data_IF_818472361084
#
_entry.id   IF_818472361084
#
_cell.length_a   1.000
_cell.length_b   1.000
_cell.length_c   1.000
_cell.angle_alpha   90.00
_cell.angle_beta   90.00
_cell.angle_gamma   90.00
#
_symmetry.space_group_name_H-M   'P 1'
#
loop_
_entity.id
_entity.type
_entity.pdbx_description
1 polymer ?
#
# COMPACT_ATOMS: atom_id res chain seq x y z
N UNK A 1 27.40 -38.90 5.62
CA UNK A 1 27.91 -37.37 5.88
C UNK A 1 27.35 -36.67 6.65
N UNK A 2 26.74 -36.39 7.65
CA UNK A 2 25.78 -35.22 7.81
C UNK A 2 25.86 -33.58 7.52
N UNK A 3 25.49 -32.67 6.48
CA UNK A 3 25.86 -31.57 6.50
C UNK A 3 24.51 -30.91 7.40
N UNK A 4 25.38 -30.63 8.54
CA UNK A 4 24.47 -29.29 9.57
C UNK A 4 24.22 -28.27 8.71
N UNK A 5 22.47 -28.23 9.30
CA UNK A 5 22.41 -27.15 9.06
C UNK A 5 23.02 -25.49 9.52
N UNK A 6 23.13 -25.14 9.18
CA UNK A 6 23.95 -23.40 9.77
C UNK A 6 22.77 -22.42 10.05
N UNK A 7 22.41 -22.59 11.75
CA UNK A 7 21.54 -21.81 11.83
C UNK A 7 21.99 -20.42 11.47
N UNK A 8 21.21 -19.58 11.26
CA UNK A 8 21.77 -18.14 10.59
C UNK A 8 21.90 -17.37 12.28
N UNK A 9 23.11 -17.27 12.32
CA UNK A 9 23.57 -16.02 13.34
C UNK A 9 22.55 -14.84 12.93
N UNK A 10 21.47 -14.52 12.97
CA UNK A 10 20.87 -13.14 12.53
C UNK A 10 21.81 -11.86 13.72
N UNK A 11 23.08 -11.24 13.35
CA UNK A 11 23.66 -10.73 13.49
C UNK A 11 23.30 -9.51 14.59
N UNK A 12 23.03 -9.72 15.99
CA UNK A 12 22.72 -8.71 16.98
C UNK A 12 22.93 -7.26 16.64
N UNK A 13 24.37 -6.88 16.53
CA UNK A 13 24.66 -5.79 16.17
C UNK A 13 24.19 -5.20 15.08
N UNK A 14 23.79 -5.79 13.87
CA UNK A 14 22.58 -5.37 12.47
C UNK A 14 21.24 -5.10 13.14
N UNK A 15 20.60 -5.44 13.49
CA UNK A 15 19.71 -5.30 14.44
C UNK A 15 19.28 -3.68 15.12
N UNK A 16 20.27 -3.91 16.64
CA UNK A 16 20.90 -2.84 17.36
C UNK A 16 20.77 -1.52 16.70
N UNK A 17 21.90 -1.25 15.34
CA UNK A 17 21.91 0.08 14.78
C UNK A 17 20.84 0.07 13.82
N UNK A 18 20.10 -0.70 13.58
CA UNK A 18 18.41 -0.60 12.88
C UNK A 18 17.38 0.37 13.64
N UNK A 19 17.40 -0.49 15.18
CA UNK A 19 16.94 0.31 15.78
C UNK A 19 17.20 1.67 16.29
N UNK A 20 18.48 1.78 16.44
CA UNK A 20 18.74 3.05 16.75
C UNK A 20 18.91 4.12 16.12
N UNK A 21 18.58 3.77 14.28
CA UNK A 21 17.92 4.74 13.53
C UNK A 21 16.55 5.15 13.51
N UNK A 22 15.80 3.93 14.01
CA UNK A 22 14.42 4.20 14.15
C UNK A 22 14.31 5.16 15.13
N UNK A 23 14.85 4.94 16.37
CA UNK A 23 14.84 6.33 17.19
C UNK A 23 15.53 7.69 16.92
N UNK A 24 16.17 7.23 16.52
CA UNK A 24 16.73 8.39 15.63
C UNK A 24 15.84 9.19 15.08
N UNK A 25 15.26 8.80 14.40
CA UNK A 25 14.23 9.07 13.40
C UNK A 25 13.19 10.31 13.84
N UNK A 26 12.36 9.22 14.58
CA UNK A 26 11.42 9.25 15.71
C UNK A 26 11.28 10.23 16.59
N UNK A 27 12.94 10.43 17.26
CA UNK A 27 13.41 11.89 17.97
C UNK A 27 13.53 12.96 16.84
N UNK A 28 13.64 12.63 15.84
CA UNK A 28 14.11 14.16 14.71
C UNK A 28 13.04 14.58 14.19
N UNK A 29 11.38 13.61 13.93
CA UNK A 29 10.68 14.21 13.97
C UNK A 29 9.53 15.37 14.79
N UNK A 30 10.34 15.40 15.76
CA UNK A 30 9.27 15.83 17.19
C UNK A 30 7.89 15.67 17.31
N UNK A 31 7.54 16.54 17.90
CA UNK A 31 5.62 16.16 18.38
C UNK A 31 5.06 16.01 17.45
N UNK A 32 4.34 14.89 17.45
CA UNK A 32 3.01 15.03 16.22
C UNK A 32 1.61 14.84 16.50
N UNK A 33 0.47 15.25 15.64
CA UNK A 33 -0.59 15.11 15.85
C UNK A 33 -0.77 13.50 15.94
N UNK A 34 -2.24 13.58 16.90
CA UNK A 34 -2.37 12.24 16.94
C UNK A 34 -3.04 11.18 16.22
N UNK A 35 -3.24 11.58 14.74
CA UNK A 35 -3.30 11.33 13.30
C UNK A 35 -1.62 11.07 13.26
N UNK A 36 -0.43 12.03 12.92
CA UNK A 36 0.31 11.82 12.99
C UNK A 36 1.30 10.82 14.04
N UNK A 37 1.37 10.96 14.92
CA UNK A 37 1.80 9.30 15.65
C UNK A 37 1.25 7.96 15.03
N UNK A 38 -0.38 7.70 15.13
CA UNK A 38 -0.92 6.72 14.42
C UNK A 38 -0.15 6.40 13.21
N UNK A 39 0.13 7.25 12.49
CA UNK A 39 0.52 7.18 11.29
C UNK A 39 2.15 6.41 11.06
N UNK A 40 2.77 7.30 11.83
CA UNK A 40 4.24 7.08 12.04
C UNK A 40 4.67 6.13 13.26
N UNK A 41 4.15 4.38 12.77
CA UNK A 41 4.40 3.52 13.45
C UNK A 41 5.89 3.03 13.31
N UNK A 42 6.38 1.95 14.07
CA UNK A 42 7.67 1.63 13.86
C UNK A 42 8.29 0.88 12.54
N UNK A 43 6.99 0.04 12.00
CA UNK A 43 7.01 -0.56 10.85
C UNK A 43 6.88 0.99 9.47
N UNK A 44 6.41 1.22 9.87
CA UNK A 44 6.73 2.74 9.18
C UNK A 44 7.30 3.66 9.37
N UNK A 45 8.26 4.22 9.88
CA UNK A 45 9.51 4.76 10.24
C UNK A 45 10.84 3.57 9.54
N UNK A 46 10.37 2.48 9.68
CA UNK A 46 11.05 1.63 8.78
C UNK A 46 11.28 1.18 7.78
N UNK A 47 9.86 1.49 6.72
CA UNK A 47 9.83 1.83 5.22
C UNK A 47 10.60 2.81 4.74
N UNK A 48 10.34 3.82 5.39
CA UNK A 48 10.83 5.22 4.79
C UNK A 48 12.19 5.42 5.23
N UNK A 49 12.58 4.65 6.15
CA UNK A 49 14.46 4.70 6.15
C UNK A 49 15.18 3.48 5.15
N UNK A 50 14.05 2.24 4.79
CA UNK A 50 14.63 1.35 3.70
C UNK A 50 14.70 1.70 2.73
N UNK A 51 13.71 3.02 1.96
CA UNK A 51 13.45 3.83 0.92
C UNK A 51 14.75 4.39 0.71
N UNK A 52 15.70 5.29 1.54
CA UNK A 52 16.39 5.78 1.87
C UNK A 52 17.65 5.67 2.25
N UNK A 53 18.06 4.09 2.22
CA UNK A 53 19.25 3.60 2.34
C UNK A 53 19.68 3.82 4.01
N UNK A 54 18.53 3.95 4.33
CA UNK A 54 18.88 3.83 6.31
C UNK A 54 19.71 5.42 6.62
N UNK A 55 19.18 6.26 5.75
CA UNK A 55 20.06 7.43 6.07
C UNK A 55 18.60 8.51 6.49
N UNK A 56 18.72 9.17 8.16
CA UNK A 56 17.84 9.65 8.73
C UNK A 56 17.09 10.60 8.12
N UNK A 57 18.41 11.92 7.62
CA UNK A 57 18.15 12.90 7.25
C UNK A 57 17.32 12.87 5.87
N UNK A 58 17.18 12.01 4.82
CA UNK A 58 16.38 11.72 3.67
C UNK A 58 15.26 10.98 4.11
N UNK A 59 15.42 10.12 4.95
CA UNK A 59 14.12 9.58 5.49
C UNK A 59 13.09 10.90 6.27
N UNK A 60 13.86 11.30 7.13
CA UNK A 60 12.81 12.29 8.06
C UNK A 60 12.52 13.60 6.90
N UNK A 61 12.90 14.48 5.69
CA UNK A 61 12.43 14.81 4.45
C UNK A 61 11.23 14.07 3.85
N UNK A 62 11.69 12.59 3.28
CA UNK A 62 10.65 12.17 2.57
C UNK A 62 8.56 11.83 3.47
N UNK A 63 9.44 11.72 4.82
CA UNK A 63 8.04 11.10 5.80
C UNK A 63 7.50 12.51 6.39
N UNK A 64 8.13 14.01 6.15
CA UNK A 64 7.58 15.22 6.52
C UNK A 64 6.84 15.02 5.09
N UNK A 65 7.58 15.39 4.04
CA UNK A 65 6.60 15.69 2.75
C UNK A 65 5.44 14.96 3.09
N UNK A 66 5.60 13.10 3.36
CA UNK A 66 4.07 12.63 3.32
C UNK A 66 3.00 13.12 4.13
N UNK A 67 3.57 13.18 5.69
CA UNK A 67 2.65 14.09 6.82
C UNK A 67 1.70 14.81 6.32
N UNK A 68 2.76 15.97 4.83
CA UNK A 68 2.15 17.05 4.55
C UNK A 68 1.01 16.99 3.54
N UNK A 69 1.44 15.85 3.34
CA UNK A 69 0.89 15.55 1.80
C UNK A 69 -0.60 14.77 2.08
N UNK A 70 -0.53 14.09 3.45
CA UNK A 70 -1.61 13.42 4.58
C UNK A 70 -2.58 14.35 4.98
N UNK A 71 -2.21 15.33 5.22
CA UNK A 71 -2.82 16.66 6.31
C UNK A 71 -3.74 17.06 5.16
N UNK A 72 -3.59 17.19 3.63
CA UNK A 72 -4.22 18.10 2.69
C UNK A 72 -5.05 17.12 2.13
N UNK A 73 -4.32 16.02 1.39
CA UNK A 73 -5.06 14.88 0.44
C UNK A 73 -6.49 14.26 1.43
N UNK A 74 -6.20 14.08 2.78
CA UNK A 74 -6.58 13.30 3.42
C UNK A 74 -7.28 11.91 2.70
N UNK A 75 -6.16 10.77 2.67
CA UNK A 75 -6.55 9.52 2.13
C UNK A 75 -7.03 8.75 3.02
N UNK A 76 -7.30 8.71 4.33
CA UNK A 76 -8.20 8.23 5.45
C UNK A 76 -9.55 8.46 5.28
N UNK A 77 -9.98 9.39 4.87
CA UNK A 77 -11.35 10.02 4.83
C UNK A 77 -12.03 9.68 3.48
N UNK A 78 -11.62 9.67 2.38
CA UNK A 78 -12.50 9.18 1.42
C UNK A 78 -12.80 7.94 1.21
N UNK A 79 -14.19 7.49 1.01
CA UNK A 79 -15.39 6.58 1.42
C UNK A 79 -15.44 6.19 -0.01
N UNK A 80 -15.87 4.93 0.03
CA UNK A 80 -16.76 4.29 -1.09
C UNK A 80 -17.37 4.92 -2.29
N UNK A 81 -18.43 5.56 -1.69
CA UNK A 81 -19.26 6.58 -2.46
C UNK A 81 -18.61 7.71 -3.51
N UNK A 82 -17.39 7.88 -2.71
CA UNK A 82 -16.59 8.90 -3.52
C UNK A 82 -15.56 8.31 -4.81
N UNK A 83 -15.71 7.11 -4.90
CA UNK A 83 -14.95 6.16 -5.88
C UNK A 83 -15.31 5.42 -6.36
N UNK A 84 -17.02 4.60 -6.03
CA UNK A 84 -17.65 3.49 -6.33
C UNK A 84 -17.08 3.52 -7.99
N UNK A 85 -17.50 4.38 -8.79
CA UNK A 85 -18.21 4.43 -10.20
C UNK A 85 -16.60 4.20 -10.48
N UNK A 86 -15.51 4.59 -10.46
CA UNK A 86 -14.29 3.68 -11.05
C UNK A 86 -13.78 2.36 -10.75
N UNK A 87 -14.79 1.65 -10.20
CA UNK A 87 -14.63 0.06 -9.63
C UNK A 87 -15.40 -0.27 -10.32
N UNK A 88 -16.75 0.14 -11.35
CA UNK A 88 -18.14 -0.67 -11.88
C UNK A 88 -17.35 -1.54 -12.58
N UNK A 89 -16.29 -1.65 -13.59
CA UNK A 89 -15.50 -2.78 -14.24
C UNK A 89 -14.91 -3.62 -13.40
N UNK A 90 -14.64 -2.85 -12.68
CA UNK A 90 -13.16 -4.29 -12.33
C UNK A 90 -11.64 -3.91 -12.66
N UNK A 91 -11.90 -2.96 -13.02
CA UNK A 91 -10.49 -2.04 -13.41
C UNK A 91 -9.83 -2.44 -12.48
N UNK A 92 -9.32 -2.16 -11.07
CA UNK A 92 -8.34 -2.04 -10.14
C UNK A 92 -9.52 -2.60 -9.13
N UNK A 93 -9.05 -3.58 -7.92
CA UNK A 93 -9.58 -3.76 -6.57
C UNK A 93 -8.88 -4.40 -5.87
N UNK A 94 -8.94 -4.63 -4.61
CA UNK A 94 -8.47 -5.68 -3.58
C UNK A 94 -8.71 -7.13 -3.59
N UNK A 95 -8.23 -8.18 -3.46
CA UNK A 95 -8.72 -9.33 -3.99
C UNK A 95 -9.38 -9.50 -2.58
N UNK A 96 -10.38 -10.74 -2.24
CA UNK A 96 -10.86 -11.26 -1.35
C UNK A 96 -9.87 -12.80 -0.72
N UNK A 97 -8.60 -12.77 -1.55
CA UNK A 97 -7.80 -13.75 -1.03
C UNK A 97 -6.60 -12.87 -0.99
N UNK A 98 -5.41 -13.93 -0.49
CA UNK A 98 -3.94 -13.52 0.05
C UNK A 98 -3.24 -14.30 -0.75
N UNK A 99 -1.91 -14.03 -0.52
CA UNK A 99 -0.68 -14.70 -1.16
C UNK A 99 -0.07 -15.86 -0.31
N UNK A 100 0.57 -16.64 -0.35
CA UNK A 100 0.99 -17.68 0.30
C UNK A 100 1.88 -16.81 1.54
N UNK A 101 2.26 -15.88 1.40
CA UNK A 101 3.06 -15.02 2.65
C UNK A 101 1.68 -14.23 3.48
N UNK A 102 0.28 -14.14 3.18
CA UNK A 102 -0.20 -13.53 3.87
C UNK A 102 -0.86 -11.71 2.97
N UNK A 103 0.12 -11.73 2.29
CA UNK A 103 0.07 -10.40 1.47
C UNK A 103 -1.11 -10.11 1.06
N UNK A 104 -1.61 -8.67 1.47
CA UNK A 104 -2.43 -8.63 0.21
C UNK A 104 -2.46 -8.57 -0.94
N UNK A 105 -3.72 -9.01 -1.80
CA UNK A 105 -3.45 -8.88 -3.67
C UNK A 105 -3.86 -7.82 -4.10
N UNK A 106 -3.96 -6.87 -4.95
CA UNK A 106 -4.42 -6.03 -5.64
C UNK A 106 -4.62 -6.37 -7.04
N UNK A 107 -5.59 -6.47 -7.49
CA UNK A 107 -5.87 -6.61 -9.06
C UNK A 107 -6.19 -5.78 -9.62
N UNK A 108 -4.99 -6.05 -10.84
CA UNK A 108 -5.42 -4.41 -11.83
C UNK A 108 -5.85 -4.94 -13.53
N UNK A 109 -6.81 -4.60 -13.70
CA UNK A 109 -7.02 -4.65 -15.37
C UNK A 109 -7.12 -3.65 -16.26
N UNK A 110 -6.26 -3.05 -16.68
CA UNK A 110 -6.13 -2.11 -17.83
C UNK A 110 -7.43 -1.76 -18.71
N UNK A 111 -7.57 -3.17 -19.56
CA UNK A 111 -8.15 -3.19 -20.54
C UNK A 111 -9.76 -3.20 -19.64
N UNK A 112 -10.04 -3.06 -18.74
CA UNK A 112 -11.53 -2.43 -18.16
C UNK A 112 -11.72 -0.47 -17.80
N UNK A 113 -10.71 -0.23 -18.34
CA UNK A 113 -11.32 1.49 -17.70
C UNK A 113 -12.28 1.60 -18.71
N UNK A 114 -13.01 2.65 -17.47
CA UNK A 114 -14.11 2.90 -18.04
C UNK A 114 -14.18 4.25 -17.20
N UNK A 115 -13.63 4.76 -16.75
CA UNK A 115 -13.57 6.28 -16.73
C UNK A 115 -12.22 7.12 -17.74
N UNK A 116 -12.43 8.55 -17.57
CA UNK A 116 -11.29 9.41 -18.22
C UNK A 116 -11.18 10.40 -17.21
N UNK A 117 -11.54 10.45 -16.06
CA UNK A 117 -11.25 11.40 -15.08
C UNK A 117 -9.43 11.21 -14.33
N UNK A 118 -8.92 12.00 -14.56
CA UNK A 118 -7.57 12.15 -14.04
C UNK A 118 -7.86 11.97 -12.34
N UNK A 119 -8.56 13.52 -11.71
CA UNK A 119 -8.63 12.96 -10.72
C UNK A 119 -9.56 12.16 -9.69
N UNK A 120 -10.28 11.46 -10.68
CA UNK A 120 -11.04 9.94 -9.84
C UNK A 120 -10.45 8.67 -10.03
N UNK A 121 -9.30 8.86 -10.60
CA UNK A 121 -8.66 7.47 -11.34
C UNK A 121 -7.64 7.73 -10.26
N UNK A 122 -6.57 8.96 -9.75
CA UNK A 122 -5.86 9.18 -8.77
C UNK A 122 -6.55 8.91 -7.23
N UNK A 123 -7.71 9.27 -6.59
CA UNK A 123 -7.96 9.31 -5.66
C UNK A 123 -9.08 7.55 -5.27
N UNK A 124 -9.43 7.34 -6.64
CA UNK A 124 -9.31 5.50 -6.53
C UNK A 124 -8.24 4.81 -6.25
N UNK A 125 -7.42 4.57 -7.17
CA UNK A 125 -5.90 4.30 -6.36
C UNK A 125 -5.38 4.22 -5.48
N UNK A 126 -5.68 5.59 -4.60
CA UNK A 126 -5.24 6.07 -3.30
C UNK A 126 -6.03 5.26 -2.27
N UNK A 127 -7.05 5.54 -2.54
CA UNK A 127 -8.21 4.68 -1.82
C UNK A 127 -8.22 3.03 -1.64
N UNK A 128 -7.66 2.60 -2.98
CA UNK A 128 -7.43 1.02 -3.23
C UNK A 128 -6.06 0.90 -2.08
N UNK A 129 -5.10 1.61 -1.87
CA UNK A 129 -3.97 1.44 -1.47
C UNK A 129 -4.28 1.44 -0.34
N UNK A 130 -5.19 2.59 0.81
CA UNK A 130 -5.61 2.40 2.16
C UNK A 130 -6.25 1.31 2.60
N UNK A 131 -7.05 0.54 1.85
CA UNK A 131 -7.71 -0.63 2.21
C UNK A 131 -6.87 -1.71 1.86
N UNK A 132 -5.82 -1.93 0.82
CA UNK A 132 -5.56 -2.83 0.94
C UNK A 132 -4.18 -2.85 1.91
N UNK A 133 -3.59 -1.78 2.20
CA UNK A 133 -3.07 -2.00 3.77
C UNK A 133 -3.01 -2.16 5.12
N UNK A 134 -4.68 -1.13 5.27
CA UNK A 134 -5.54 -1.67 6.69
C UNK A 134 -5.64 -3.13 6.45
N UNK A 135 -5.48 -3.82 5.33
CA UNK A 135 -5.96 -5.37 5.25
C UNK A 135 -4.97 -6.07 5.36
N UNK A 136 -3.83 -5.56 6.21
CA UNK A 136 -2.73 -6.41 5.68
C UNK A 136 -2.69 -6.92 7.32
N UNK A 137 -1.71 -8.18 7.20
CA UNK A 137 -1.99 -8.83 8.58
C UNK A 137 -0.76 -8.16 9.29
N UNK A 138 -1.00 -8.27 10.43
CA UNK A 138 0.12 -7.70 11.86
C UNK A 138 1.57 -8.10 11.40
N UNK A 139 2.70 -7.37 11.40
CA UNK A 139 4.10 -7.93 10.56
C UNK A 139 4.32 -8.11 9.37
N UNK A 140 2.63 -7.58 8.18
CA UNK A 140 3.17 -7.79 7.16
C UNK A 140 2.80 -5.95 6.75
N UNK A 141 4.02 -5.50 5.50
CA UNK A 141 4.05 -4.42 5.44
C UNK A 141 4.15 -4.28 3.94
N UNK A 142 3.77 -5.21 2.86
CA UNK A 142 3.50 -5.35 1.56
C UNK A 142 3.10 -5.89 0.63
N UNK A 143 2.52 -5.63 -0.47
CA UNK A 143 1.41 -5.90 -1.03
C UNK A 143 1.67 -6.43 -2.50
N UNK A 144 1.12 -7.64 -2.70
CA UNK A 144 0.70 -8.15 -4.22
C UNK A 144 0.46 -7.59 -5.12
N UNK A 145 0.69 -7.33 -6.34
CA UNK A 145 0.10 -7.01 -7.53
C UNK A 145 -0.04 -7.59 -8.20
N UNK A 146 -1.38 -7.80 -8.89
CA UNK A 146 -1.37 -9.12 -10.15
C UNK A 146 -2.36 -8.35 -11.51
N UNK A 147 -1.35 -7.62 -12.72
CA UNK A 147 -2.02 -6.93 -13.32
C UNK A 147 -1.99 -7.60 -14.58
N UNK A 148 -3.42 -7.55 -15.34
CA UNK A 148 -3.70 -8.22 -16.46
C UNK A 148 -3.45 -7.56 -17.48
N UNK A 149 -3.13 -8.01 -18.42
CA UNK A 149 -2.65 -7.26 -19.69
C UNK A 149 -3.33 -8.53 -21.30
N UNK A 150 -3.70 -9.43 -20.42
CA UNK A 150 -4.40 -10.24 -21.44
C UNK A 150 -5.84 -9.11 -22.62
N UNK A 151 -5.48 -9.43 -23.48
CA UNK A 151 -6.39 -8.36 -24.52
C UNK A 151 -5.73 -6.82 -24.91
N UNK A 152 -4.86 -6.27 -24.35
CA UNK A 152 -4.23 -5.00 -24.10
C UNK A 152 -3.62 -4.58 -25.25
N UNK A 153 -3.84 -2.95 -25.63
CA UNK A 153 -3.51 -2.51 -26.93
C UNK A 153 -2.85 -1.43 -26.29
N UNK A 154 -2.51 -0.76 -27.12
CA UNK A 154 -2.17 0.68 -26.92
C UNK A 154 -3.37 2.19 -26.70
N UNK A 155 -4.30 1.67 -27.34
CA UNK A 155 -6.08 1.94 -26.64
C UNK A 155 -5.62 2.46 -25.54
N UNK A 156 -5.24 1.10 -24.64
CA UNK A 156 -6.12 1.33 -23.14
C UNK A 156 -4.25 1.38 -22.39
N UNK A 157 -3.56 2.31 -23.24
CA UNK A 157 -2.52 2.94 -22.01
C UNK A 157 -2.42 4.00 -21.59
N UNK A 158 -2.53 4.19 -20.53
CA UNK A 158 -3.08 5.00 -19.41
C UNK A 158 -2.47 6.80 -19.66
N UNK A 159 -3.13 7.76 -19.93
CA UNK A 159 -2.56 8.96 -20.39
C UNK A 159 -1.21 9.08 -19.21
N UNK A 160 -0.10 9.73 -20.16
CA UNK A 160 0.90 9.92 -19.25
C UNK A 160 1.26 11.17 -17.76
N UNK A 161 -0.13 11.78 -18.17
CA UNK A 161 -0.26 12.52 -16.77
C UNK A 161 -0.88 11.86 -15.46
N UNK A 162 -1.25 10.78 -15.80
CA UNK A 162 -2.41 9.78 -15.11
C UNK A 162 -1.10 9.22 -14.19
N UNK A 163 -0.40 8.56 -15.40
CA UNK A 163 0.82 7.79 -15.11
C UNK A 163 1.73 8.20 -14.71
N UNK A 164 2.25 9.34 -14.82
CA UNK A 164 3.16 10.15 -14.07
C UNK A 164 2.92 10.26 -12.35
N UNK A 165 1.48 10.97 -12.18
CA UNK A 165 1.07 10.94 -10.97
C UNK A 165 1.09 9.84 -9.89
N UNK A 166 0.25 9.22 -10.41
CA UNK A 166 0.24 7.50 -10.03
C UNK A 166 1.33 6.85 -9.51
N UNK A 167 2.56 7.08 -10.00
CA UNK A 167 4.22 7.01 -9.79
C UNK A 167 4.52 7.59 -9.34
N UNK A 168 4.23 9.17 -9.30
CA UNK A 168 4.97 10.39 -7.64
C UNK A 168 3.68 9.71 -6.27
N UNK A 169 2.43 9.32 -6.52
CA UNK A 169 2.44 8.53 -5.21
C UNK A 169 2.85 7.51 -4.47
N UNK A 170 2.70 6.76 -5.29
CA UNK A 170 3.19 5.46 -5.29
C UNK A 170 4.69 5.53 -4.11
N UNK A 171 6.09 6.44 -5.27
CA UNK A 171 6.94 6.31 -4.78
C UNK A 171 7.04 7.30 -3.97
N UNK A 172 6.21 8.41 -3.28
CA UNK A 172 6.54 9.66 -2.57
C UNK A 172 5.74 9.14 -1.28
N UNK A 173 4.72 8.51 -1.43
CA UNK A 173 3.97 8.81 -0.18
C UNK A 173 3.75 6.94 0.14
N UNK A 174 3.93 6.24 -0.54
CA UNK A 174 3.95 4.48 0.25
C UNK A 174 5.33 4.03 -0.25
N UNK A 175 6.21 4.46 0.35
CA UNK A 175 7.80 3.39 0.32
C UNK A 175 7.52 2.35 0.56
N UNK A 176 8.16 1.21 -0.02
CA UNK A 176 8.40 -0.11 0.37
C UNK A 176 7.00 -0.74 0.33
N UNK A 177 6.30 -0.43 0.07
CA UNK A 177 4.47 -1.28 -0.22
C UNK A 177 4.72 -2.21 -1.19
N UNK A 178 5.64 -1.94 -2.36
CA UNK A 178 5.78 -3.03 -3.49
C UNK A 178 6.24 -4.70 -3.23
N UNK A 179 5.93 -5.63 -2.76
CA UNK A 179 6.38 -7.11 -2.28
C UNK A 179 7.18 -7.64 -3.61
N UNK A 180 5.95 -7.64 -4.49
CA UNK A 180 6.43 -8.68 -6.16
C UNK A 180 4.81 -7.63 -6.68
N UNK A 181 5.30 -7.72 -7.96
CA UNK A 181 4.23 -7.73 -9.24
C UNK A 181 4.24 -8.77 -10.39
N UNK A 182 2.77 -9.35 -10.76
CA UNK A 182 2.96 -10.35 -11.63
C UNK A 182 2.03 -9.44 -13.04
N UNK A 183 3.00 -9.08 -13.97
CA UNK A 183 2.52 -8.62 -15.13
C UNK A 183 1.78 -9.96 -16.13
N UNK A 184 0.76 -10.05 -16.09
CA UNK A 184 -0.40 -11.69 -16.61
C UNK A 184 -0.26 -11.27 -18.19
N UNK A 185 -0.07 -11.98 -19.11
CA UNK A 185 -0.30 -12.12 -20.42
C UNK A 185 -0.17 -10.87 -21.37
N UNK A 186 0.91 -9.90 -20.82
CA UNK A 186 1.28 -8.98 -21.80
C UNK A 186 1.68 -8.97 -23.34
N UNK A 187 0.71 -8.99 -24.14
CA UNK A 187 1.01 -8.78 -25.63
C UNK A 187 2.29 -8.33 -26.13
N UNK A 188 2.46 -8.49 -27.42
CA UNK A 188 4.19 -8.06 -27.82
C UNK A 188 4.06 -6.81 -27.90
N UNK A 189 3.15 -5.90 -28.51
CA UNK A 189 3.26 -4.54 -27.94
C UNK A 189 3.34 -3.72 -26.95
N UNK A 190 2.78 -4.65 -25.95
CA UNK A 190 3.24 -4.15 -24.44
C UNK A 190 4.84 -4.07 -24.30
N UNK A 191 5.88 -4.51 -24.88
CA UNK A 191 7.53 -4.55 -25.00
C UNK A 191 7.95 -2.59 -24.74
N UNK A 192 6.97 -2.14 -26.02
CA UNK A 192 7.31 -0.89 -26.41
C UNK A 192 6.90 0.43 -25.19
N UNK A 193 5.62 -0.06 -24.93
CA UNK A 193 4.90 0.87 -23.53
C UNK A 193 6.01 0.62 -22.42
N UNK A 194 6.46 -0.25 -22.13
CA UNK A 194 6.96 -1.48 -20.86
C UNK A 194 8.39 -0.78 -21.07
N UNK A 195 9.27 0.38 -21.94
CA UNK A 195 10.18 0.62 -22.35
C UNK A 195 10.22 1.70 -22.41
N UNK A 196 9.10 2.59 -22.45
CA UNK A 196 8.71 4.12 -21.92
C UNK A 196 8.51 4.39 -20.11
N UNK A 197 7.63 3.36 -19.86
CA UNK A 197 7.16 3.45 -18.30
C UNK A 197 8.81 3.17 -17.59
N UNK A 198 9.45 2.17 -17.82
CA UNK A 198 10.53 1.17 -17.06
C UNK A 198 11.27 2.73 -16.66
N UNK A 199 11.58 4.00 -17.16
CA UNK A 199 12.29 5.39 -16.62
C UNK A 199 11.51 6.00 -15.73
N UNK A 200 10.35 5.28 -15.63
CA UNK A 200 9.94 6.33 -14.33
C UNK A 200 9.85 5.59 -12.76
N UNK A 201 10.41 4.02 -12.99
CA UNK A 201 10.42 3.27 -12.18
C UNK A 201 11.60 2.95 -11.73
N UNK A 202 11.65 3.37 -10.35
CA UNK A 202 13.20 3.17 -9.09
C UNK A 202 13.66 1.58 -9.78
N UNK A 203 15.00 1.10 -9.59
CA UNK A 203 15.32 -0.05 -9.53
C UNK A 203 14.78 -0.97 -8.87
N UNK A 204 14.28 -0.89 -7.89
CA UNK A 204 14.36 -1.69 -6.71
C UNK A 204 12.74 -2.15 -7.09
N UNK A 205 11.66 -1.41 -7.63
CA UNK A 205 10.57 -1.67 -8.38
C UNK A 205 10.97 -2.69 -9.28
N UNK A 206 11.81 -2.03 -10.41
CA UNK A 206 12.08 -3.18 -11.53
C UNK A 206 12.18 -4.57 -11.52
N UNK A 207 13.04 -4.69 -10.21
CA UNK A 207 13.67 -6.11 -9.41
C UNK A 207 12.69 -7.06 -9.14
N UNK A 208 11.22 -6.39 -8.94
CA UNK A 208 9.71 -6.87 -8.23
C UNK A 208 8.77 -7.36 -9.21
N UNK A 209 9.52 -6.85 -10.73
CA UNK A 209 8.37 -7.23 -11.25
C UNK A 209 8.70 -8.64 -12.40
N UNK A 210 7.59 -9.66 -12.49
CA UNK A 210 7.52 -10.97 -13.06
C UNK A 210 6.64 -11.19 -14.15
N UNK A 211 7.12 -10.72 -15.93
CA UNK A 211 6.09 -11.70 -16.34
C UNK A 211 5.47 -13.29 -16.65
N UNK A 212 4.62 -12.81 -16.40
CA UNK A 212 3.41 -14.61 -16.68
C UNK A 212 3.00 -14.48 -17.89
N UNK A 213 2.76 -15.23 -18.73
CA UNK A 213 2.11 -16.05 -19.41
C UNK A 213 0.69 -17.16 -19.47
N UNK A 214 0.29 -17.41 -19.85
CA UNK A 214 -0.43 -18.53 -19.29
C UNK A 214 -0.40 -19.96 -20.51
N UNK A 215 0.36 -19.48 -21.34
CA UNK A 215 0.99 -20.73 -21.90
C UNK A 215 2.55 -21.25 -21.54
N UNK A 216 2.96 -20.69 -21.09
CA UNK A 216 3.93 -21.04 -20.39
C UNK A 216 4.29 -21.58 -19.38
N UNK A 217 4.40 -22.55 -19.00
CA UNK A 217 4.28 -22.94 -17.84
C UNK A 217 5.67 -22.97 -16.55
N UNK A 218 6.65 -22.39 -17.21
CA UNK A 218 7.79 -22.14 -15.91
C UNK A 218 7.22 -20.92 -15.89
N UNK A 219 6.70 -19.97 -16.49
CA UNK A 219 6.28 -18.60 -15.77
C UNK A 219 5.24 -18.60 -15.18
N UNK A 220 4.37 -19.52 -15.16
CA UNK A 220 3.04 -19.89 -14.47
C UNK A 220 3.79 -20.40 -12.71
N UNK A 221 4.48 -21.17 -13.32
CA UNK A 221 5.05 -22.03 -11.63
C UNK A 221 5.88 -20.65 -11.13
N UNK A 222 6.40 -19.54 -11.26
CA UNK A 222 6.55 -18.53 -10.48
C UNK A 222 5.29 -18.04 -9.82
N UNK A 223 4.32 -17.95 -10.35
CA UNK A 223 2.73 -16.95 -10.01
C UNK A 223 1.93 -17.98 -8.63
N UNK A 224 2.53 -19.30 -9.06
CA UNK A 224 1.70 -20.23 -8.74
C UNK A 224 2.91 -20.38 -6.92
N UNK A 225 4.01 -20.58 -7.34
CA UNK A 225 5.20 -20.97 -5.94
C UNK A 225 4.55 -19.17 -4.96
N UNK A 226 3.99 -18.09 -5.26
CA UNK A 226 3.33 -16.74 -4.79
C UNK A 226 1.97 -16.98 -4.38
N UNK A 227 1.00 -17.85 -5.39
CA UNK A 227 -0.12 -17.18 -4.71
C UNK A 227 -0.73 -19.00 -5.11
N UNK A 228 -1.42 -19.65 -4.25
CA UNK A 228 -2.18 -20.95 -4.46
C UNK A 228 -2.69 -20.57 -5.45
N UNK A 229 -3.01 -21.71 -6.52
CA UNK A 229 -4.29 -21.82 -7.57
C UNK A 229 -5.43 -22.10 -7.27
N UNK A 230 -5.46 -22.63 -6.17
CA UNK A 230 -6.76 -22.71 -5.40
C UNK A 230 -7.94 -21.26 -5.29
N UNK A 231 -6.98 -20.55 -4.72
CA UNK A 231 -7.75 -18.96 -4.67
C UNK A 231 -7.56 -18.04 -5.97
N UNK A 232 -6.52 -18.62 -6.68
CA UNK A 232 -6.18 -17.75 -7.54
C UNK A 232 -7.32 -17.79 -8.95
N UNK A 233 -7.74 -16.82 -9.63
CA UNK A 233 -9.08 -16.64 -10.45
C UNK A 233 -8.61 -17.26 -11.58
N UNK A 234 -9.34 -18.10 -12.28
CA UNK A 234 -9.24 -18.47 -13.27
C UNK A 234 -8.46 -18.36 -14.77
N UNK A 235 -9.49 -16.98 -14.96
CA UNK A 235 -8.69 -16.04 -15.64
C UNK A 235 -7.12 -15.60 -15.62
N UNK A 236 -6.73 -16.07 -14.47
CA UNK A 236 -5.16 -16.32 -14.64
C UNK A 236 -4.58 -17.43 -14.29
N UNK A 237 -4.85 -18.56 -14.87
CA UNK A 237 -4.77 -20.02 -15.00
C UNK A 237 -5.02 -20.75 -13.50
N UNK A 238 -5.84 -20.01 -12.62
CA UNK A 238 -6.26 -20.30 -10.87
C UNK A 238 -7.43 -21.15 -11.09
N UNK A 239 -7.96 -21.54 -9.91
CA UNK A 239 -9.07 -23.04 -10.32
C UNK A 239 -10.49 -21.90 -9.48
N UNK A 240 -10.36 -20.74 -9.26
CA UNK A 240 -11.28 -19.95 -8.52
C UNK A 240 -12.22 -19.29 -9.32
N UNK A 241 -13.42 -19.84 -9.78
CA UNK A 241 -13.87 -19.27 -10.91
C UNK A 241 -15.38 -18.36 -10.35
N UNK A 242 -14.82 -17.54 -9.22
CA UNK A 242 -15.00 -15.87 -9.17
C UNK A 242 -14.87 -15.23 -9.59
N UNK A 243 -15.56 -14.75 -10.42
CA UNK A 243 -15.31 -12.99 -11.02
C UNK A 243 -15.64 -11.92 -10.17
N UNK A 244 -15.26 -10.54 -10.90
CA UNK A 244 -15.93 -9.96 -10.04
C UNK A 244 -16.48 -9.24 -9.95
N UNK A 245 -17.65 -9.16 -9.09
CA UNK A 245 -19.13 -8.48 -8.87
C UNK A 245 -19.47 -7.11 -8.00
N UNK A 246 -19.52 -6.05 -8.67
CA UNK A 246 -19.54 -4.93 -8.51
C UNK A 246 -20.55 -4.65 -6.60
N UNK A 247 -21.54 -5.59 -6.58
CA UNK A 247 -22.48 -4.80 -5.82
C UNK A 247 -21.93 -6.07 -4.60
N UNK A 248 -21.56 -6.97 -4.59
CA UNK A 248 -20.55 -7.43 -3.39
C UNK A 248 -19.07 -7.34 -2.94
N UNK A 249 -18.10 -6.40 -3.82
CA UNK A 249 -17.38 -5.66 -4.04
C UNK A 249 -17.60 -4.69 -3.07
N UNK A 250 -19.26 -3.89 -3.49
CA UNK A 250 -19.50 -2.63 -2.77
C UNK A 250 -19.89 -2.93 -1.46
N UNK A 251 -20.42 -3.84 -0.95
CA UNK A 251 -20.55 -4.64 0.68
C UNK A 251 -19.69 -4.60 1.20
N UNK A 252 -18.28 -5.33 0.66
CA UNK A 252 -17.05 -5.12 1.44
C UNK A 252 -16.41 -4.28 1.55
N UNK A 253 -16.45 -2.76 0.57
CA UNK A 253 -16.07 -1.76 0.51
C UNK A 253 -16.43 -0.56 1.90
N UNK A 254 -17.95 -0.95 1.73
CA UNK A 254 -18.52 -0.12 2.59
C UNK A 254 -18.17 -0.61 4.20
N UNK A 255 -17.69 -1.83 4.64
CA UNK A 255 -17.56 -2.50 6.01
C UNK A 255 -16.77 -1.71 6.13
N UNK A 256 -15.41 -2.50 4.79
CA UNK A 256 -13.97 -1.34 5.61
C UNK A 256 -13.98 -0.24 5.34
N UNK A 257 -14.52 1.02 5.15
CA UNK A 257 -15.08 2.18 5.09
C UNK A 257 -15.37 2.65 6.42
N UNK A 258 -16.35 1.57 7.37
CA UNK A 258 -16.50 1.29 8.78
C UNK A 258 -15.01 0.72 9.47
N UNK A 259 -14.38 0.01 9.15
CA UNK A 259 -13.19 -0.48 9.66
C UNK A 259 -12.28 0.68 9.96
N UNK A 260 -11.89 1.44 8.49
CA UNK A 260 -10.63 2.39 8.49
C UNK A 260 -11.54 3.96 9.45
N UNK A 261 -12.47 4.81 9.86
CA UNK A 261 -13.00 5.21 10.23
C UNK A 261 -12.94 4.82 12.06
N UNK A 262 -12.78 3.55 12.04
CA UNK A 262 -12.66 2.99 13.34
C UNK A 262 -11.30 3.15 13.67
N UNK A 263 -10.53 2.67 12.94
CA UNK A 263 -8.85 2.91 13.07
C UNK A 263 -9.16 4.47 12.72
N UNK A 264 -8.05 5.10 12.67
CA UNK A 264 -8.18 6.94 12.65
C UNK A 264 -9.12 7.77 13.38
N UNK A 265 -10.22 7.18 13.91
CA UNK A 265 -11.02 8.34 14.73
C UNK A 265 -9.59 7.61 15.98
N UNK A 266 -9.30 9.69 16.53
CA UNK A 266 -8.79 9.79 17.76
C UNK A 266 -9.53 8.71 18.92
N UNK A 267 -8.97 7.86 19.79
CA UNK A 267 -8.89 7.61 21.10
C UNK A 267 -8.44 8.98 21.49
N UNK A 268 -9.61 9.95 22.00
CA UNK A 268 -9.28 10.77 22.33
C UNK A 268 -9.09 10.33 24.04
N UNK A 269 -7.58 10.60 24.62
CA UNK A 269 -7.04 10.06 26.14
C UNK A 269 -7.72 11.75 26.30
N UNK A 270 -8.82 11.50 27.56
CA UNK A 270 -9.15 13.23 28.35
C UNK A 270 -7.52 13.28 28.81
N UNK A 271 -7.03 14.63 28.20
CA UNK A 271 -6.26 15.72 28.94
C UNK A 271 -6.96 16.04 30.16
N UNK A 272 -6.44 15.59 31.18
CA UNK A 272 -7.27 16.40 32.67
C UNK A 272 -6.33 17.21 32.74
N UNK A 273 -6.92 18.32 31.97
CA UNK A 273 -6.90 19.75 32.64
C UNK A 273 -7.29 20.01 33.82
N UNK A 274 -5.97 19.74 34.89
CA UNK A 274 -6.38 20.13 36.32
C UNK A 274 -6.60 21.83 36.21
N UNK A 275 -7.93 22.53 36.56
CA UNK A 275 -7.72 23.54 36.96
C UNK A 275 -7.41 24.14 38.36
N UNK A 276 -6.16 24.79 38.19
CA UNK A 276 -5.54 25.58 38.96
C UNK A 276 -6.31 26.46 39.82
N UNK A 277 -7.34 26.50 41.02
CA UNK A 277 -7.94 27.16 41.32
C UNK A 277 -7.51 27.26 42.74
N UNK A 278 -7.06 28.68 43.01
CA UNK A 278 -6.39 29.29 44.41
C UNK A 278 -8.22 29.36 44.66
N UNK A 279 -7.97 28.53 46.21
CA UNK A 279 -8.86 28.81 46.99
C UNK A 279 -8.51 30.11 47.73
N UNK A 280 -9.20 31.45 48.16
CA UNK A 280 -8.88 32.39 48.42
C UNK A 280 -10.42 32.55 50.14
N UNK A 281 -8.92 32.52 51.21
CA UNK A 281 -10.10 32.19 52.52
C UNK A 281 -10.53 33.37 52.53
N UNK A 282 -12.05 33.38 52.86
CA UNK A 282 -12.60 34.63 53.32
C UNK A 282 -12.79 34.29 54.66
N UNK A 283 -12.76 35.61 55.68
CA UNK A 283 -12.46 35.61 57.17
C UNK A 283 -13.92 36.73 57.29
N UNK A 284 -14.61 35.78 58.21
CA UNK A 284 -15.88 36.68 58.50
C UNK A 284 -15.28 37.77 59.90
N UNK A 285 -16.01 38.84 60.43
CA UNK A 285 -16.79 39.20 61.55
C UNK A 285 -18.31 39.54 61.66
N UNK A 286 -18.44 38.82 62.65
CA UNK A 286 -19.97 38.96 63.66
C UNK A 286 -20.86 39.06 62.79
#
# INVERSE_FOLDING_TARGET
MFRRKHASHFNSSDAEQRQAKIDELKSALGPLSARGEKYCSEACLTRYLEARNWNVTKSKKMLEESLKWRAAYRPEDIRWPDVDVEAETGKMYRASFRDREGRTVVIMRPTKENTTSHDGQIRFLVYVLENAILSLPEGQEKMVWLIDFTGWTMAHATPIKTARESTSILQSYYPERLGIAFLFNPPKVFEAFYKAVKYFLDPRSIEKLNFVYLKDEESMKVLYKCIDPEVLPADFGGRNNVAYNHDEYTKLMLEDDIKTSSFWSDDAKPVNCVPNGKLVADVTPQ
#
